data_IF_873541585923
#
_entry.id   IF_873541585923
#
_cell.length_a   1.000
_cell.length_b   1.000
_cell.length_c   1.000
_cell.angle_alpha   90.00
_cell.angle_beta   90.00
_cell.angle_gamma   90.00
#
_symmetry.space_group_name_H-M   'P 1'
#
loop_
_entity.id
_entity.type
_entity.pdbx_description
1 polymer ?
#
# COMPACT_ATOMS: atom_id res chain seq x y z
N UNK A 1 4.37 16.10 -17.91
CA UNK A 1 3.72 16.07 -16.71
C UNK A 1 2.30 16.21 -17.29
N UNK A 2 1.73 14.84 -17.28
CA UNK A 2 0.47 14.65 -17.45
C UNK A 2 0.00 15.36 -16.06
N UNK A 3 -1.59 16.25 -16.59
CA UNK A 3 -2.07 17.09 -15.33
C UNK A 3 -2.75 16.11 -14.64
N UNK A 4 -2.31 16.38 -13.32
CA UNK A 4 -3.58 15.46 -11.89
C UNK A 4 -4.63 15.47 -12.40
N UNK A 5 -5.17 14.21 -12.56
CA UNK A 5 -6.83 14.67 -12.59
C UNK A 5 -7.53 13.62 -11.39
N UNK A 6 -8.13 14.52 -10.22
CA UNK A 6 -8.85 14.01 -9.09
C UNK A 6 -9.66 12.64 -9.58
N UNK A 7 -10.28 12.75 -10.85
CA UNK A 7 -11.11 11.62 -11.63
C UNK A 7 -10.43 10.16 -10.99
N UNK A 8 -9.22 9.92 -10.83
CA UNK A 8 -8.32 9.17 -10.92
C UNK A 8 -7.55 8.69 -9.69
N UNK A 9 -8.50 9.10 -8.22
CA UNK A 9 -7.50 9.03 -7.15
C UNK A 9 -8.36 9.51 -5.99
N UNK A 10 -8.54 9.74 -4.81
CA UNK A 10 -9.06 9.68 -3.38
C UNK A 10 -8.19 10.52 -2.97
N UNK A 11 -8.29 11.99 -3.09
CA UNK A 11 -7.88 12.65 -2.77
C UNK A 11 -9.23 13.70 -1.71
N UNK A 12 -10.59 13.57 -2.30
CA UNK A 12 -11.53 13.46 -1.61
C UNK A 12 -11.87 12.77 -0.59
N UNK A 13 -10.85 11.33 0.07
CA UNK A 13 -11.04 10.70 1.00
C UNK A 13 -9.60 10.81 1.70
N UNK A 14 -9.89 11.60 2.86
CA UNK A 14 -8.84 11.72 4.03
C UNK A 14 -8.80 10.28 4.47
N UNK A 15 -7.26 9.55 4.60
CA UNK A 15 -6.87 8.57 5.69
C UNK A 15 -7.44 8.88 6.93
N UNK A 16 -7.50 8.74 8.10
CA UNK A 16 -7.61 8.95 9.13
C UNK A 16 -6.66 9.86 9.75
N UNK A 17 -5.29 9.51 9.60
CA UNK A 17 -3.96 9.99 9.96
C UNK A 17 -4.13 11.90 9.58
N UNK A 18 -5.11 12.25 8.26
CA UNK A 18 -5.16 13.44 7.57
C UNK A 18 -6.14 14.11 7.93
N UNK A 19 -7.45 13.68 9.21
CA UNK A 19 -8.46 13.91 9.91
C UNK A 19 -7.96 14.35 10.94
N UNK A 20 -9.54 15.96 10.93
CA UNK A 20 -9.30 16.40 12.27
C UNK A 20 -9.69 15.58 13.63
N UNK A 21 -8.68 15.72 14.30
CA UNK A 21 -9.50 15.11 15.64
C UNK A 21 -11.17 14.50 16.43
N UNK A 22 -11.66 15.78 15.79
CA UNK A 22 -13.15 14.79 16.18
C UNK A 22 -13.72 14.09 14.73
N UNK A 23 -13.80 14.46 13.61
CA UNK A 23 -13.60 13.43 12.53
C UNK A 23 -12.94 12.11 12.79
N UNK A 24 -11.80 12.23 13.23
CA UNK A 24 -11.59 10.42 13.81
C UNK A 24 -12.01 9.98 15.09
N UNK A 25 -11.90 10.80 15.63
CA UNK A 25 -12.78 10.23 16.50
C UNK A 25 -14.14 9.61 16.77
N UNK A 26 -14.99 10.39 15.59
CA UNK A 26 -16.37 9.96 15.16
C UNK A 26 -16.22 8.51 14.68
N UNK A 27 -15.17 8.22 13.79
CA UNK A 27 -14.77 7.28 13.25
C UNK A 27 -14.40 6.11 14.21
N UNK A 28 -13.51 6.78 14.76
CA UNK A 28 -13.34 5.16 15.75
C UNK A 28 -14.76 4.86 17.02
N UNK A 29 -15.12 5.83 17.20
CA UNK A 29 -16.17 5.78 18.00
C UNK A 29 -17.22 4.43 17.37
N UNK A 30 -17.49 4.69 16.07
CA UNK A 30 -18.39 4.22 15.16
C UNK A 30 -18.44 2.53 15.41
N UNK A 31 -17.03 2.34 14.86
CA UNK A 31 -16.38 1.29 14.90
C UNK A 31 -15.84 0.36 16.47
N UNK A 32 -16.60 1.01 17.58
CA UNK A 32 -16.60 0.30 18.78
C UNK A 32 -15.30 0.66 19.44
N UNK A 33 -14.60 1.72 18.75
CA UNK A 33 -13.13 2.10 19.89
C UNK A 33 -13.42 2.63 20.75
N UNK A 34 -13.28 2.17 21.37
CA UNK A 34 -13.37 3.11 22.88
C UNK A 34 -12.28 3.72 23.30
N UNK A 35 -10.89 3.54 23.23
CA UNK A 35 -10.23 3.58 24.24
C UNK A 35 -8.40 3.01 23.60
N UNK A 36 -8.35 3.46 22.07
CA UNK A 36 -6.56 3.03 21.54
C UNK A 36 -6.19 3.77 21.95
N UNK A 37 -5.41 4.50 23.25
CA UNK A 37 -5.08 5.79 23.27
C UNK A 37 -5.82 7.22 23.49
N UNK A 38 -6.89 7.13 23.12
CA UNK A 38 -7.70 8.72 23.68
C UNK A 38 -7.69 8.67 24.69
N UNK A 39 -7.27 9.09 25.47
CA UNK A 39 -7.48 10.23 26.96
C UNK A 39 -8.37 11.01 27.08
N UNK A 40 -9.20 10.06 27.83
CA UNK A 40 -10.35 11.35 28.60
C UNK A 40 -10.40 11.30 29.40
N UNK A 41 -9.88 12.75 29.98
CA UNK A 41 -9.53 13.47 31.21
C UNK A 41 -11.04 13.96 31.57
N UNK A 42 -11.34 12.96 32.76
CA UNK A 42 -12.74 13.30 33.38
C UNK A 42 -12.00 14.61 34.66
N UNK A 43 -12.35 15.74 34.00
CA UNK A 43 -12.46 17.34 34.78
C UNK A 43 -13.24 17.61 34.23
N UNK A 44 -14.54 18.40 35.28
CA UNK A 44 -14.97 19.22 35.17
C UNK A 44 -15.28 20.26 34.26
N UNK A 45 -15.94 19.59 32.86
CA UNK A 45 -15.92 21.42 32.11
C UNK A 45 -15.57 20.66 30.59
N UNK A 46 -16.18 20.36 29.63
CA UNK A 46 -15.49 20.44 28.55
C UNK A 46 -14.73 18.84 28.17
N UNK A 47 -15.60 17.75 27.18
CA UNK A 47 -14.66 16.62 26.78
C UNK A 47 -14.05 16.98 25.54
N UNK A 48 -12.31 17.60 26.18
CA UNK A 48 -11.37 17.43 25.12
C UNK A 48 -10.59 16.00 24.39
N UNK A 49 -11.05 16.17 23.05
CA UNK A 49 -10.44 14.48 22.60
C UNK A 49 -9.36 14.85 22.29
N UNK A 50 -8.36 14.29 22.90
CA UNK A 50 -6.79 13.74 22.62
C UNK A 50 -6.55 12.73 22.04
N UNK A 51 -5.50 12.68 20.88
CA UNK A 51 -4.30 11.28 20.80
C UNK A 51 -3.67 10.89 22.05
N UNK A 52 -3.38 9.75 21.91
CA UNK A 52 -2.41 9.22 22.86
C UNK A 52 -0.88 10.03 22.79
N UNK A 53 -0.14 10.03 23.73
CA UNK A 53 0.73 10.80 24.04
C UNK A 53 2.22 9.94 22.86
N UNK A 54 1.88 8.62 22.86
CA UNK A 54 2.31 7.86 21.96
C UNK A 54 1.61 7.97 20.38
N UNK A 55 1.30 8.20 19.14
CA UNK A 55 0.40 7.96 18.18
C UNK A 55 0.64 6.55 17.49
N UNK A 56 -0.19 6.35 17.33
CA UNK A 56 -0.41 4.91 16.65
C UNK A 56 0.00 4.89 15.28
N UNK A 57 0.27 3.70 14.50
CA UNK A 57 1.21 3.34 13.36
C UNK A 57 -0.08 3.83 12.13
N UNK A 58 -1.06 3.80 12.58
CA UNK A 58 -2.32 3.94 11.30
C UNK A 58 -2.44 5.35 11.84
N UNK A 59 -1.69 6.46 12.52
CA UNK A 59 -2.23 7.87 12.39
C UNK A 59 -1.09 8.78 11.59
N UNK A 60 -0.22 7.57 11.11
CA UNK A 60 0.66 8.42 10.25
C UNK A 60 0.59 8.51 8.82
N UNK A 61 1.01 9.91 8.56
CA UNK A 61 0.88 9.88 7.23
C UNK A 61 2.04 9.71 5.96
N UNK A 62 2.64 9.43 6.45
CA UNK A 62 4.15 10.02 5.74
C UNK A 62 4.44 8.02 5.89
N UNK A 63 5.52 8.13 4.91
CA UNK A 63 6.18 6.98 4.35
C UNK A 63 7.36 7.40 4.26
N UNK A 64 8.32 5.76 4.55
CA UNK A 64 9.77 6.11 3.93
C UNK A 64 9.73 4.50 2.78
N UNK A 65 10.71 4.78 2.16
CA UNK A 65 10.96 3.94 1.68
C UNK A 65 12.18 3.02 0.67
N UNK A 66 12.40 1.67 0.86
CA UNK A 66 13.14 0.43 0.61
C UNK A 66 12.98 0.13 -0.64
N UNK A 67 14.41 -0.81 -0.49
CA UNK A 67 14.41 -1.83 -1.94
C UNK A 67 15.77 -2.66 -1.82
N UNK A 68 14.88 -4.16 -1.74
CA UNK A 68 16.43 -5.32 -1.34
C UNK A 68 15.86 -5.33 -3.04
N UNK A 69 17.00 -5.21 -3.20
CA UNK A 69 17.70 -5.65 -5.06
C UNK A 69 17.62 -7.67 -4.88
N UNK A 70 17.44 -7.62 -6.45
CA UNK A 70 17.11 -8.79 -6.56
C UNK A 70 18.68 -9.87 -6.52
N UNK A 71 18.48 -10.77 -5.16
CA UNK A 71 19.90 -11.74 -4.89
C UNK A 71 20.03 -13.39 -5.41
N UNK A 72 20.93 -13.59 -5.36
CA UNK A 72 21.91 -14.97 -5.72
C UNK A 72 20.48 -15.60 -5.11
N UNK A 73 19.96 -16.53 -5.23
CA UNK A 73 18.51 -17.46 -5.09
C UNK A 73 19.72 -18.37 -3.74
N UNK A 74 20.54 -18.65 -3.97
CA UNK A 74 21.81 -19.37 -3.50
C UNK A 74 21.97 -18.87 -1.82
N UNK A 75 22.09 -17.85 -1.52
CA UNK A 75 22.44 -17.45 -0.19
C UNK A 75 21.57 -17.24 0.62
N UNK A 76 21.81 -17.84 2.13
CA UNK A 76 20.94 -17.67 3.06
C UNK A 76 21.64 -16.41 4.00
N UNK A 77 22.49 -15.52 3.62
CA UNK A 77 22.75 -14.04 3.96
C UNK A 77 21.84 -13.26 3.51
N UNK A 78 21.84 -12.67 5.16
CA UNK A 78 20.45 -11.08 5.32
C UNK A 78 21.04 -10.42 4.16
N UNK A 79 20.26 -9.91 3.29
CA UNK A 79 20.39 -9.18 2.09
C UNK A 79 20.42 -7.59 3.05
N UNK A 80 20.71 -6.90 2.26
CA UNK A 80 20.98 -5.33 2.45
C UNK A 80 19.82 -5.06 1.83
N UNK A 81 19.14 -3.80 2.60
CA UNK A 81 18.12 -2.86 2.08
C UNK A 81 18.50 -1.19 2.31
N UNK A 82 18.23 -1.07 0.50
CA UNK A 82 18.92 0.32 0.67
C UNK A 82 17.67 1.31 0.62
N UNK A 83 17.77 2.73 0.77
CA UNK A 83 16.74 3.64 0.52
C UNK A 83 16.43 3.62 -1.11
N UNK A 84 14.96 3.89 -1.88
CA UNK A 84 14.57 3.33 -2.65
C UNK A 84 15.64 4.40 -3.77
N UNK A 85 16.03 5.67 -3.34
CA UNK A 85 16.98 6.99 -3.80
C UNK A 85 18.01 6.86 -3.73
N UNK A 86 18.73 5.21 -3.36
CA UNK A 86 19.95 5.39 -3.24
C UNK A 86 20.29 4.04 -3.58
N UNK A 87 20.12 3.72 -5.34
CA UNK A 87 19.84 2.36 -6.02
C UNK A 87 20.43 2.62 -7.54
N UNK A 88 21.07 2.10 -8.08
CA UNK A 88 21.07 2.23 -9.41
C UNK A 88 20.10 1.81 -10.22
N UNK A 89 19.71 2.49 -11.12
CA UNK A 89 18.55 2.77 -11.92
C UNK A 89 18.57 1.87 -13.26
N UNK A 90 17.47 0.49 -13.56
CA UNK A 90 17.42 0.00 -14.12
C UNK A 90 17.01 0.47 -15.77
N UNK A 91 18.45 0.33 -16.38
CA UNK A 91 17.69 1.53 -18.03
C UNK A 91 17.59 0.84 -18.68
N UNK A 92 17.23 -0.37 -18.71
CA UNK A 92 17.04 -1.52 -18.89
C UNK A 92 15.28 -1.61 -19.48
N UNK A 93 14.54 -1.13 -18.36
CA UNK A 93 13.46 -1.03 -17.80
C UNK A 93 12.55 0.15 -18.98
N UNK A 94 13.36 1.31 -19.63
CA UNK A 94 12.99 2.12 -20.11
C UNK A 94 12.09 1.67 -21.35
N UNK A 95 10.87 2.01 -21.87
CA UNK A 95 10.12 1.26 -22.97
C UNK A 95 9.76 0.11 -23.03
N UNK A 96 9.73 -1.00 -21.81
CA UNK A 96 9.88 -1.76 -21.91
C UNK A 96 8.79 -2.28 -21.13
N UNK A 97 8.17 -3.75 -20.80
CA UNK A 97 6.65 -4.27 -20.17
C UNK A 97 7.61 -4.88 -18.50
N UNK A 98 6.96 -4.43 -18.34
CA UNK A 98 7.09 -5.06 -16.57
C UNK A 98 6.04 -5.81 -15.82
N UNK A 99 6.33 -6.60 -14.87
CA UNK A 99 5.04 -7.55 -13.93
C UNK A 99 5.34 -6.82 -12.64
N UNK A 100 4.29 -6.64 -11.85
CA UNK A 100 4.00 -6.18 -10.34
C UNK A 100 3.67 -6.69 -9.59
N UNK A 101 3.82 -7.26 -8.61
CA UNK A 101 3.60 -8.20 -7.63
C UNK A 101 3.49 -7.77 -6.40
N UNK A 102 2.51 -8.17 -5.39
CA UNK A 102 2.21 -7.72 -3.98
C UNK A 102 3.00 -8.68 -3.64
N UNK A 103 3.94 -9.04 -2.52
CA UNK A 103 4.83 -10.38 -2.11
C UNK A 103 4.49 -9.63 -0.29
N UNK A 104 3.95 -8.97 0.19
CA UNK A 104 3.88 -8.91 1.63
C UNK A 104 3.00 -7.03 1.87
N UNK A 105 1.83 -7.98 2.78
CA UNK A 105 1.03 -6.60 3.45
C UNK A 105 1.01 -7.04 4.40
N UNK A 106 1.69 -5.66 5.63
CA UNK A 106 1.59 -6.34 6.96
C UNK A 106 0.94 -5.07 7.66
N UNK A 107 -0.05 -5.67 8.91
CA UNK A 107 -0.99 -4.77 9.33
C UNK A 107 -0.37 -4.97 10.98
N UNK A 108 0.44 -3.98 11.46
CA UNK A 108 1.09 -4.18 12.82
C UNK A 108 -0.19 -3.48 13.82
N UNK A 109 -0.91 -2.15 13.23
CA UNK A 109 -1.60 -1.98 14.06
C UNK A 109 -2.75 -1.60 13.24
N UNK A 110 -4.11 -1.71 12.83
CA UNK A 110 -5.29 -0.85 11.78
C UNK A 110 -6.35 -0.53 13.26
N UNK A 111 -6.98 0.24 13.30
CA UNK A 111 -8.19 0.56 14.37
C UNK A 111 -9.28 -0.75 14.50
N UNK A 112 -9.78 -0.65 15.50
CA UNK A 112 -11.09 -1.89 15.85
C UNK A 112 -10.49 -3.32 16.51
N UNK A 113 -9.10 -3.63 16.52
CA UNK A 113 -8.49 -4.89 16.94
C UNK A 113 -8.44 -6.21 16.20
N UNK A 114 -8.17 -7.20 16.70
CA UNK A 114 -8.58 -8.19 15.61
C UNK A 114 -8.27 -8.87 14.71
N UNK A 115 -9.31 -9.43 14.00
CA UNK A 115 -9.01 -9.43 12.27
C UNK A 115 -9.74 -8.40 11.18
N UNK A 116 -8.98 -8.09 10.49
CA UNK A 116 -8.81 -6.92 9.56
C UNK A 116 -9.22 -7.12 8.16
N UNK A 117 -10.41 -6.28 7.52
CA UNK A 117 -10.75 -6.85 6.50
C UNK A 117 -9.89 -5.82 5.84
N UNK A 118 -9.06 -5.63 4.84
CA UNK A 118 -7.90 -4.35 3.94
C UNK A 118 -8.92 -4.63 2.47
N UNK A 119 -9.33 -3.85 1.99
CA UNK A 119 -9.48 -2.89 0.98
C UNK A 119 -7.88 -2.41 0.32
N UNK A 120 -7.52 -3.20 -0.53
CA UNK A 120 -6.26 -2.68 -0.36
C UNK A 120 -6.43 -2.04 -2.06
N UNK A 121 -6.35 -0.89 -2.86
CA UNK A 121 -5.78 -0.02 -4.13
C UNK A 121 -4.40 0.16 -4.23
N UNK A 122 -4.21 -0.78 -5.66
CA UNK A 122 -2.97 -0.56 -6.29
C UNK A 122 -3.14 0.09 -7.43
N UNK A 123 -2.62 1.54 -7.95
CA UNK A 123 -2.63 2.33 -8.96
C UNK A 123 -1.29 2.26 -9.37
N UNK A 124 -1.13 2.14 -10.78
CA UNK A 124 -0.40 2.27 -11.95
C UNK A 124 -0.30 3.20 -13.00
N UNK A 125 0.71 3.76 -13.61
CA UNK A 125 0.38 4.50 -15.13
C UNK A 125 1.01 3.90 -16.19
N UNK A 126 -0.03 2.84 -16.84
CA UNK A 126 0.48 2.42 -18.29
C UNK A 126 0.82 3.47 -18.79
N UNK A 127 1.59 3.05 -19.35
CA UNK A 127 2.67 4.03 -20.63
C UNK A 127 2.30 3.63 -22.12
N UNK A 128 1.41 3.98 -22.99
CA UNK A 128 1.37 2.96 -24.25
C UNK A 128 1.77 4.29 -25.22
N UNK A 129 2.36 4.46 -26.57
CA UNK A 129 2.50 5.47 -27.01
C UNK A 129 1.08 6.11 -27.30
N UNK A 130 1.57 7.31 -27.63
CA UNK A 130 0.83 8.50 -27.27
C UNK A 130 -0.57 8.92 -26.13
N UNK A 131 -0.58 8.21 -25.12
CA UNK A 131 -1.08 7.78 -24.41
C UNK A 131 -0.63 7.15 -22.76
N UNK A 132 -1.49 7.84 -21.74
CA UNK A 132 -0.77 7.56 -20.80
C UNK A 132 -2.66 6.64 -20.15
N UNK A 133 -2.71 5.18 -19.69
CA UNK A 133 -3.71 5.34 -18.81
C UNK A 133 -3.75 4.49 -17.43
N UNK A 134 -4.35 4.97 -16.74
CA UNK A 134 -4.64 5.41 -15.07
C UNK A 134 -5.34 3.51 -14.85
N UNK A 135 -4.40 2.97 -14.42
CA UNK A 135 -4.61 1.51 -13.92
C UNK A 135 -4.76 1.19 -12.60
N UNK A 136 -6.25 0.82 -12.32
CA UNK A 136 -6.91 0.26 -10.31
C UNK A 136 -6.63 -1.23 -10.20
N UNK A 137 -6.27 -1.90 -9.56
CA UNK A 137 -6.12 -3.32 -8.93
C UNK A 137 -6.54 -3.36 -7.35
N UNK A 138 -7.89 -3.90 -7.44
CA UNK A 138 -8.40 -4.24 -5.90
C UNK A 138 -8.70 -5.32 -5.43
N UNK A 139 -8.43 -5.70 -4.27
CA UNK A 139 -8.38 -7.12 -4.01
C UNK A 139 -8.51 -6.97 -2.03
N UNK A 140 -9.41 -7.74 -1.51
CA UNK A 140 -9.12 -7.31 0.17
C UNK A 140 -8.58 -8.54 0.88
N UNK A 141 -8.22 -8.24 1.63
CA UNK A 141 -7.11 -8.89 2.19
C UNK A 141 -7.50 -9.40 3.63
N UNK A 142 -7.65 -10.70 4.70
CA UNK A 142 -7.98 -10.63 5.73
C UNK A 142 -6.86 -10.93 6.42
N UNK A 143 -6.66 -9.94 7.87
CA UNK A 143 -5.68 -10.16 8.39
C UNK A 143 -5.26 -9.82 9.55
N UNK A 144 -4.56 -10.69 10.27
CA UNK A 144 -4.64 -10.11 12.17
C UNK A 144 -3.90 -9.06 12.53
N UNK A 145 -3.77 -8.51 13.22
CA UNK A 145 -3.29 -7.38 13.87
C UNK A 145 -2.10 -7.70 14.52
N UNK A 146 -1.01 -7.24 13.85
CA UNK A 146 0.43 -7.80 14.42
C UNK A 146 1.01 -8.51 13.11
N UNK A 147 0.29 -9.10 12.45
CA UNK A 147 0.59 -9.73 11.67
C UNK A 147 0.11 -9.78 9.80
N UNK A 148 0.62 -10.25 9.10
CA UNK A 148 0.86 -10.06 7.38
C UNK A 148 -0.14 -11.14 7.07
N UNK A 149 -0.59 -10.16 6.09
CA UNK A 149 -1.49 -11.49 4.77
C UNK A 149 -0.85 -12.47 4.62
N UNK A 150 -1.60 -13.73 4.24
CA UNK A 150 -1.37 -14.87 3.83
C UNK A 150 -1.00 -14.83 2.44
N UNK A 151 -0.07 -13.68 1.84
CA UNK A 151 0.55 -13.81 0.32
C UNK A 151 1.76 -13.88 -0.25
N UNK A 152 2.13 -14.17 -0.98
CA UNK A 152 3.61 -14.31 -1.46
C UNK A 152 3.50 -14.18 -3.19
N UNK A 153 4.21 -13.07 -4.17
CA UNK A 153 4.39 -13.08 -5.37
C UNK A 153 2.77 -12.64 -6.47
N UNK A 154 2.31 -12.07 -5.40
CA UNK A 154 0.74 -12.15 -5.97
C UNK A 154 0.61 -11.36 -7.06
N UNK A 155 0.09 -11.48 -8.24
CA UNK A 155 0.31 -10.68 -9.13
C UNK A 155 -0.55 -9.39 -9.40
N UNK A 156 -0.35 -8.55 -9.52
CA UNK A 156 -1.30 -7.19 -9.02
C UNK A 156 -1.86 -6.54 -11.02
N UNK A 157 -0.27 -6.36 -11.55
CA UNK A 157 -0.26 -5.84 -13.10
C UNK A 157 0.75 -7.16 -13.56
N UNK A 158 0.36 -7.44 -15.13
CA UNK A 158 1.08 -8.19 -15.69
C UNK A 158 1.34 -7.58 -17.19
N UNK A 159 2.70 -7.17 -17.68
CA UNK A 159 2.57 -6.66 -19.03
C UNK A 159 2.52 -4.66 -19.04
N UNK A 160 2.78 -4.35 -17.74
CA UNK A 160 2.86 -2.93 -17.69
C UNK A 160 3.70 -1.86 -18.40
N UNK A 161 3.29 -1.14 -19.48
CA UNK A 161 4.34 -0.49 -20.19
C UNK A 161 4.51 0.84 -19.16
N UNK A 162 6.03 0.40 -19.35
CA UNK A 162 6.89 1.72 -18.62
C UNK A 162 7.56 2.94 -19.66
N UNK A 163 7.74 4.37 -19.23
CA UNK A 163 7.77 5.34 -19.99
C UNK A 163 9.31 5.29 -19.72
N UNK A 164 9.71 5.88 -20.73
CA UNK A 164 10.96 6.73 -20.90
C UNK A 164 11.42 7.60 -19.61
N UNK A 165 10.71 8.38 -19.13
CA UNK A 165 10.66 8.90 -18.02
C UNK A 165 10.45 7.95 -16.57
N UNK A 166 10.14 6.75 -16.50
CA UNK A 166 9.65 6.14 -15.39
C UNK A 166 8.04 5.42 -14.93
N UNK A 167 8.04 5.41 -14.10
CA UNK A 167 6.50 4.99 -13.81
C UNK A 167 5.99 5.70 -12.49
N UNK A 168 4.51 5.79 -12.31
CA UNK A 168 4.41 6.21 -10.86
C UNK A 168 3.29 5.14 -10.55
N UNK A 169 3.50 4.84 -9.24
CA UNK A 169 2.65 3.87 -8.41
C UNK A 169 2.02 4.71 -7.32
N UNK A 170 0.35 4.23 -6.69
CA UNK A 170 0.35 4.58 -5.71
C UNK A 170 -0.26 3.43 -5.14
N UNK A 171 -0.48 3.59 -3.72
CA UNK A 171 -1.55 2.65 -2.90
C UNK A 171 -2.53 3.31 -2.38
N UNK A 172 -3.66 2.78 -1.88
CA UNK A 172 -4.81 2.96 -1.03
C UNK A 172 -4.80 1.89 -0.04
N UNK A 173 -5.71 2.27 1.39
CA UNK A 173 -5.89 1.24 1.94
C UNK A 173 -7.24 1.33 2.88
N UNK A 174 -8.10 0.60 2.60
CA UNK A 174 -9.43 0.82 3.81
C UNK A 174 -9.36 -0.35 4.73
N UNK A 175 -9.14 0.17 5.97
CA UNK A 175 -9.95 -1.23 6.62
C UNK A 175 -11.12 -1.18 6.94
N UNK A 176 -11.85 -2.40 6.20
CA UNK A 176 -13.32 -2.20 6.40
C UNK A 176 -14.22 -2.69 7.40
N UNK A 177 -14.54 -2.45 8.10
CA UNK A 177 -15.28 -2.91 9.79
C UNK A 177 -16.64 -2.70 8.99
N UNK A 178 -17.73 -2.19 8.11
CA UNK A 178 -19.34 -2.60 7.72
C UNK A 178 -19.37 -3.81 7.35
N UNK A 179 -20.07 -4.67 8.01
CA UNK A 179 -20.60 -5.74 7.70
C UNK A 179 -21.24 -6.02 6.54
N UNK A 180 -21.92 -4.94 5.81
CA UNK A 180 -22.50 -5.08 4.69
C UNK A 180 -21.74 -5.05 3.83
N UNK A 181 -20.69 -4.07 4.04
CA UNK A 181 -19.86 -4.11 3.10
C UNK A 181 -18.93 -5.24 2.65
N UNK A 182 -18.34 -6.16 4.26
CA UNK A 182 -18.08 -7.45 4.26
C UNK A 182 -18.55 -7.89 2.92
N UNK A 183 -20.12 -8.39 3.32
CA UNK A 183 -20.32 -9.38 2.39
C UNK A 183 -20.66 -8.91 0.88
N UNK A 184 -20.72 -7.47 0.77
CA UNK A 184 -20.57 -7.12 -0.71
C UNK A 184 -19.30 -7.53 -1.52
N UNK A 185 -17.77 -7.33 -0.25
CA UNK A 185 -16.97 -8.18 -0.80
C UNK A 185 -16.69 -9.37 -1.14
N UNK A 186 -16.98 -10.02 -0.06
CA UNK A 186 -17.22 -11.59 -0.52
C UNK A 186 -17.99 -12.02 -1.51
N UNK A 187 -18.78 -11.01 -1.74
CA UNK A 187 -19.37 -11.51 -3.08
C UNK A 187 -18.58 -11.44 -4.61
N UNK A 188 -18.11 -10.32 -4.11
CA UNK A 188 -16.79 -9.69 -5.64
C UNK A 188 -15.69 -10.70 -5.77
N UNK A 189 -15.44 -11.23 -4.36
CA UNK A 189 -14.01 -12.53 -4.51
C UNK A 189 -14.92 -13.24 -4.96
N UNK A 190 -16.61 -14.08 -4.96
CA UNK A 190 -16.53 -15.33 -5.34
C UNK A 190 -16.48 -15.41 -6.89
N UNK A 191 -15.91 -16.93 -7.06
CA UNK A 191 -15.62 -17.26 -8.26
C UNK A 191 -16.52 -17.34 -9.42
N UNK A 192 -17.84 -16.62 -9.34
CA UNK A 192 -19.02 -16.41 -10.17
C UNK A 192 -18.78 -15.11 -10.84
N UNK A 193 -18.73 -14.27 -9.84
CA UNK A 193 -17.86 -12.25 -10.33
C UNK A 193 -16.81 -12.50 -10.98
N UNK A 194 -15.73 -13.45 -10.69
CA UNK A 194 -14.39 -13.17 -11.22
C UNK A 194 -14.40 -13.57 -11.73
N UNK A 195 -14.89 -14.85 -12.49
CA UNK A 195 -15.80 -15.50 -13.90
C UNK A 195 -16.37 -14.46 -14.67
N UNK A 196 -17.07 -14.09 -14.17
CA UNK A 196 -17.29 -13.08 -14.97
C UNK A 196 -16.83 -11.80 -16.28
N UNK A 197 -16.23 -11.24 -14.74
CA UNK A 197 -15.23 -10.23 -15.79
C UNK A 197 -13.73 -10.98 -16.61
N UNK A 198 -13.68 -13.03 -16.36
CA UNK A 198 -12.87 -13.08 -17.40
C UNK A 198 -13.27 -13.34 -18.54
N UNK A 199 -14.54 -13.48 -18.99
CA UNK A 199 -14.84 -13.48 -19.66
C UNK A 199 -15.35 -12.68 -20.94
N UNK A 200 -14.53 -11.51 -19.84
CA UNK A 200 -14.57 -10.21 -21.18
C UNK A 200 -13.58 -10.03 -20.94
N UNK A 201 -12.44 -10.26 -20.52
CA UNK A 201 -11.02 -10.09 -20.90
C UNK A 201 -10.18 -10.62 -22.46
N UNK A 202 -10.88 -11.87 -22.61
CA UNK A 202 -10.22 -12.87 -23.82
C UNK A 202 -10.77 -11.96 -25.28
N UNK A 203 -10.40 -10.75 -25.56
CA UNK A 203 -10.55 -10.16 -26.21
C UNK A 203 -9.81 -8.32 -26.66
N UNK A 204 -9.11 -8.64 -25.57
CA UNK A 204 -8.20 -7.17 -25.80
C UNK A 204 -8.04 -5.83 -26.27
N UNK A 205 -7.70 -4.29 -25.06
CA UNK A 205 -7.30 -3.93 -24.45
C UNK A 205 -8.99 -3.53 -23.30
N UNK A 206 -9.33 -3.79 -22.06
CA UNK A 206 -10.39 -2.77 -21.57
C UNK A 206 -10.05 -2.66 -20.04
N UNK A 207 -8.79 -2.18 -20.03
CA UNK A 207 -8.41 -1.41 -18.78
C UNK A 207 -8.79 0.02 -17.91
N UNK A 208 -9.10 0.57 -19.33
CA UNK A 208 -10.10 1.54 -18.44
C UNK A 208 -11.57 1.74 -17.68
N UNK A 209 -12.35 0.52 -18.20
CA UNK A 209 -13.39 0.23 -17.43
C UNK A 209 -13.38 -0.65 -16.23
N UNK A 210 -12.37 -1.39 -16.01
CA UNK A 210 -12.28 -1.79 -14.59
C UNK A 210 -11.69 -0.98 -14.13
N UNK A 211 -10.46 -0.21 -14.53
CA UNK A 211 -10.18 0.53 -13.63
C UNK A 211 -11.05 1.51 -12.51
N UNK A 212 -11.96 1.94 -13.80
CA UNK A 212 -12.90 3.17 -12.97
C UNK A 212 -14.02 2.49 -12.44
N UNK A 213 -14.47 0.73 -12.04
CA UNK A 213 -15.04 0.16 -11.48
C UNK A 213 -14.40 -0.01 -10.42
N UNK A 214 -13.24 -0.36 -10.24
CA UNK A 214 -12.13 -0.29 -8.85
C UNK A 214 -12.30 0.78 -8.28
N UNK A 215 -12.65 2.29 -9.18
CA UNK A 215 -12.46 3.74 -8.50
C UNK A 215 -13.49 3.38 -7.88
N UNK A 216 -14.51 3.10 -8.23
CA UNK A 216 -16.04 3.96 -7.74
C UNK A 216 -16.16 2.74 -6.73
N UNK A 217 -15.80 1.47 -6.78
CA UNK A 217 -16.07 0.16 -5.59
C UNK A 217 -15.10 1.19 -3.98
N UNK A 218 -13.78 1.51 -4.60
CA UNK A 218 -12.95 2.20 -3.33
C UNK A 218 -14.01 3.19 -3.10
N UNK A 219 -14.11 4.15 -3.79
CA UNK A 219 -15.14 5.20 -3.04
C UNK A 219 -15.93 5.20 -2.37
N UNK A 220 -16.91 4.45 -2.76
CA UNK A 220 -18.07 4.07 -2.24
C UNK A 220 -17.68 2.99 -0.74
N UNK A 221 -16.99 2.56 -0.83
CA UNK A 221 -16.27 1.79 0.30
C UNK A 221 -15.74 2.52 1.83
N UNK A 222 -14.69 3.40 0.89
CA UNK A 222 -13.90 4.24 1.81
C UNK A 222 -14.31 5.40 2.25
N UNK A 223 -15.83 5.86 1.92
CA UNK A 223 -16.80 6.66 2.56
C UNK A 223 -17.40 7.09 3.39
N UNK A 224 -17.36 5.37 3.07
CA UNK A 224 -18.56 4.96 4.47
C UNK A 224 -18.07 4.77 6.14
N UNK A 225 -19.14 5.56 6.98
CA UNK A 225 -18.92 6.01 8.50
C UNK A 225 -18.11 5.01 8.78
N UNK A 226 -18.34 3.58 8.70
CA UNK A 226 -17.76 2.70 9.69
C UNK A 226 -16.04 1.92 8.73
N UNK A 227 -15.46 2.10 7.49
CA UNK A 227 -15.07 2.32 7.48
C UNK A 227 -13.80 3.39 7.39
N UNK A 228 -12.27 2.53 7.81
CA UNK A 228 -11.09 3.40 7.99
C UNK A 228 -10.27 3.29 7.24
N UNK A 229 -9.93 4.69 5.86
CA UNK A 229 -8.93 4.60 5.17
C UNK A 229 -7.74 4.72 5.90
N UNK A 230 -6.80 4.00 5.84
CA UNK A 230 -5.48 3.67 6.06
C UNK A 230 -3.87 4.24 5.67
N UNK A 231 -3.80 4.11 4.87
CA UNK A 231 -2.50 4.07 3.86
C UNK A 231 -3.40 5.38 2.60
N UNK A 232 -2.62 5.97 2.45
CA UNK A 232 -2.14 6.89 1.29
C UNK A 232 -0.84 7.33 1.02
N UNK A 233 -0.55 6.75 -0.20
CA UNK A 233 0.83 6.89 -0.63
C UNK A 233 1.16 7.19 -2.06
N UNK A 234 1.99 7.97 -2.51
CA UNK A 234 2.55 7.69 -4.25
C UNK A 234 4.29 7.67 -4.50
N UNK A 235 4.55 7.35 -4.83
CA UNK A 235 5.83 6.33 -5.33
C UNK A 235 5.89 6.97 -6.90
N UNK A 236 6.68 8.26 -6.99
CA UNK A 236 7.48 8.46 -8.09
C UNK A 236 8.79 7.34 -8.71
N UNK A 237 8.84 6.73 -10.12
CA UNK A 237 10.11 5.79 -9.63
C UNK A 237 10.37 6.26 -11.12
N UNK A 238 11.59 6.98 -11.26
CA UNK A 238 12.50 7.80 -12.48
C UNK A 238 14.03 6.45 -12.68
N UNK A 239 14.19 7.03 -13.87
CA UNK A 239 15.71 7.00 -14.17
C UNK A 239 16.82 7.86 -13.80
N UNK A 240 16.17 8.33 -13.53
CA UNK A 240 17.22 9.78 -13.01
C UNK A 240 18.82 9.51 -11.84
N UNK A 241 19.67 10.14 -11.53
CA UNK A 241 20.61 10.14 -10.48
C UNK A 241 20.52 10.65 -9.68
N UNK A 242 18.89 11.14 -9.67
CA UNK A 242 18.80 12.62 -8.65
C UNK A 242 18.52 12.16 -7.15
N UNK A 243 19.40 12.65 -6.08
CA UNK A 243 19.57 11.54 -4.77
C UNK A 243 18.16 11.92 -3.96
N UNK A 244 17.00 13.13 -4.34
CA UNK A 244 15.72 13.25 -3.32
C UNK A 244 14.61 12.34 -4.00
N UNK A 245 15.03 11.48 -5.50
CA UNK A 245 13.58 10.48 -6.02
C UNK A 245 13.98 9.23 -5.71
N UNK A 246 13.16 8.50 -5.33
CA UNK A 246 13.10 7.00 -5.83
C UNK A 246 13.72 6.63 -7.63
N UNK A 247 14.37 5.55 -7.61
CA UNK A 247 14.33 5.27 -9.01
C UNK A 247 14.57 3.81 -9.11
N UNK A 248 13.59 3.84 -10.85
CA UNK A 248 13.30 2.39 -10.79
C UNK A 248 14.32 0.89 -11.01
N UNK A 249 14.26 0.15 -10.52
CA UNK A 249 14.85 -1.02 -10.60
C UNK A 249 13.95 -2.34 -10.42
N UNK A 250 14.96 -3.29 -11.11
CA UNK A 250 14.02 -4.73 -10.63
C UNK A 250 14.74 -4.92 -9.19
N UNK A 251 13.44 -5.84 -8.49
CA UNK A 251 13.59 -6.30 -7.17
C UNK A 251 12.55 -5.99 -6.04
N UNK A 252 12.45 -5.88 -4.89
CA UNK A 252 11.18 -5.51 -4.11
C UNK A 252 11.20 -4.23 -3.30
N UNK A 253 10.32 -3.20 -3.44
CA UNK A 253 10.38 -1.67 -2.87
C UNK A 253 9.22 -2.11 -1.38
N UNK A 254 9.95 -1.40 -0.69
CA UNK A 254 8.78 -1.64 0.52
C UNK A 254 8.29 0.02 0.78
N UNK A 255 7.29 0.36 1.06
CA UNK A 255 6.76 1.59 1.56
C UNK A 255 6.36 1.07 3.02
N UNK A 256 6.95 1.87 4.47
CA UNK A 256 6.29 2.02 5.69
C UNK A 256 5.53 3.30 6.15
N UNK A 257 4.79 2.79 6.58
CA UNK A 257 3.91 3.93 7.08
C UNK A 257 4.47 4.43 8.40
N UNK A 258 5.07 5.77 8.74
CA UNK A 258 5.88 6.06 9.67
C UNK A 258 5.79 7.91 9.96
N UNK A 259 6.55 8.11 10.73
CA UNK A 259 5.93 9.84 11.56
C UNK A 259 6.55 10.78 10.98
N UNK A 260 8.29 10.15 11.04
CA UNK A 260 9.00 11.05 10.27
C UNK A 260 9.96 10.28 9.34
N UNK A 261 10.03 10.56 8.28
CA UNK A 261 10.54 9.48 7.09
C UNK A 261 12.01 9.78 6.72
N UNK A 262 12.31 11.23 7.57
CA UNK A 262 13.82 11.60 7.59
C UNK A 262 14.71 10.68 8.82
N UNK A 263 14.16 10.32 10.11
CA UNK A 263 15.01 9.22 10.84
C UNK A 263 14.61 8.14 10.65
N UNK A 264 14.35 7.66 9.57
CA UNK A 264 14.32 6.15 9.24
C UNK A 264 16.21 6.05 8.95
N UNK A 265 15.96 4.91 9.29
CA UNK A 265 17.26 4.40 8.75
C UNK A 265 17.50 2.81 8.51
N UNK A 266 17.60 2.92 6.65
CA UNK A 266 17.21 1.68 6.29
C UNK A 266 18.73 0.65 6.27
N UNK A 267 19.66 1.42 6.74
CA UNK A 267 20.87 0.52 7.28
C UNK A 267 20.83 -0.67 8.38
N UNK A 268 19.68 -0.43 9.46
CA UNK A 268 19.24 -1.02 10.53
C UNK A 268 18.41 -2.32 10.05
N UNK A 269 18.11 -2.22 9.07
CA UNK A 269 17.46 -3.87 8.51
C UNK A 269 17.35 -4.40 7.58
N UNK A 270 17.16 -5.58 7.54
CA UNK A 270 17.92 -6.68 6.39
C UNK A 270 16.92 -7.01 6.38
N UNK A 271 16.67 -7.64 4.82
CA UNK A 271 15.84 -9.11 4.49
C UNK A 271 16.61 -10.44 4.92
N UNK A 272 15.53 -10.95 5.47
CA UNK A 272 16.15 -12.19 5.75
C UNK A 272 15.82 -13.26 5.23
N UNK A 273 16.27 -14.25 3.94
CA UNK A 273 15.80 -15.00 2.88
C UNK A 273 15.47 -16.16 3.48
N UNK A 274 16.11 -16.57 5.03
CA UNK A 274 16.10 -18.10 5.27
C UNK A 274 14.44 -18.06 5.42
N UNK A 275 13.76 -16.73 6.03
CA UNK A 275 12.56 -17.00 6.86
C UNK A 275 11.54 -15.89 6.40
N UNK A 276 11.95 -15.42 5.36
CA UNK A 276 11.70 -13.89 4.33
C UNK A 276 10.86 -12.88 4.97
N UNK A 277 11.53 -12.83 6.04
CA UNK A 277 11.53 -11.21 7.18
C UNK A 277 12.12 -10.16 7.11
N UNK A 278 11.94 -9.05 7.06
CA UNK A 278 12.75 -7.62 7.31
C UNK A 278 12.52 -7.64 8.66
N UNK A 279 13.91 -7.61 8.93
CA UNK A 279 14.50 -7.58 10.63
C UNK A 279 15.46 -7.01 11.10
N UNK A 280 15.84 -6.29 12.28
CA UNK A 280 16.69 -5.66 12.40
C UNK A 280 17.93 -6.02 12.68
N UNK A 281 18.88 -5.64 11.82
CA UNK A 281 20.55 -6.39 11.71
C UNK A 281 21.16 -6.42 12.99
N UNK A 282 21.06 -5.50 14.01
CA UNK A 282 21.60 -5.72 15.45
C UNK A 282 20.87 -6.80 16.12
N UNK A 283 19.39 -6.85 15.71
CA UNK A 283 18.49 -7.67 16.48
C UNK A 283 17.62 -8.68 15.99
N UNK A 284 18.36 -9.63 15.30
CA UNK A 284 17.24 -10.71 14.63
C UNK A 284 15.58 -11.46 14.38
N UNK A 285 15.40 -10.97 16.00
CA UNK A 285 13.87 -11.18 15.97
C UNK A 285 13.38 -10.04 16.54
N UNK A 286 14.09 -8.80 16.34
CA UNK A 286 12.95 -7.52 16.25
C UNK A 286 12.45 -7.44 14.76
N UNK A 287 11.38 -7.24 14.62
CA UNK A 287 10.59 -6.85 13.04
C UNK A 287 10.35 -5.32 13.17
N UNK A 288 9.49 -4.86 11.98
CA UNK A 288 9.09 -3.56 11.85
C UNK A 288 7.97 -3.09 12.02
N UNK A 289 7.97 -2.39 13.44
CA UNK A 289 6.64 -2.22 14.59
C UNK A 289 6.07 -0.98 13.55
N UNK A 290 5.60 -1.42 12.47
CA UNK A 290 4.69 -0.46 11.88
C UNK A 290 4.20 -1.45 10.24
N UNK A 291 2.91 -0.56 10.02
CA UNK A 291 2.65 -0.98 8.89
C UNK A 291 3.38 -1.02 7.59
N UNK A 292 3.31 -1.61 6.82
CA UNK A 292 3.93 -1.81 5.73
C UNK A 292 3.55 -3.06 4.49
N UNK A 293 4.22 -2.67 3.30
CA UNK A 293 3.76 -3.09 2.20
C UNK A 293 5.27 -3.58 1.45
N UNK A 294 5.04 -4.53 0.66
CA UNK A 294 6.09 -4.80 -0.31
C UNK A 294 5.46 -5.55 -1.19
N UNK A 295 6.11 -5.05 -2.74
CA UNK A 295 5.99 -5.14 -3.91
C UNK A 295 7.25 -5.54 -5.00
N UNK A 296 7.55 -6.11 -5.48
CA UNK A 296 8.05 -6.44 -7.16
C UNK A 296 7.95 -5.95 -7.97
N UNK A 297 9.07 -5.39 -8.33
CA UNK A 297 9.20 -5.18 -10.17
C UNK A 297 10.45 -5.84 -10.86
N UNK A 298 9.57 -6.76 -11.65
CA UNK A 298 10.36 -7.38 -12.54
C UNK A 298 10.00 -7.62 -13.96
N UNK A 299 10.91 -8.08 -15.19
CA UNK A 299 10.45 -8.32 -16.38
C UNK A 299 9.15 -9.50 -16.67
N UNK A 300 8.50 -9.18 -17.73
CA UNK A 300 7.47 -9.88 -17.40
C UNK A 300 7.73 -11.35 -18.05
N UNK A 301 9.13 -11.67 -18.72
CA UNK A 301 9.73 -13.50 -18.87
C UNK A 301 10.36 -13.69 -17.65
N UNK A 302 10.93 -13.01 -16.19
CA UNK A 302 11.09 -13.87 -14.99
C UNK A 302 9.89 -14.17 -13.98
#
# INVERSE_FOLDING_TARGET
MTKYNPKYWFDDIPVIGKMTPSEAARKLQEIGVVDSGVKVTRGRGEKRWGWSDKPEPWQYTSHTFGFIPVSNLNSSNPVEIKHAGDIEPDQSLKNSRIKITLDRLRVFNYPGGGIHFILFDFYAQNQIEGQTEHLHFNQIYRVQGGEQAGIIGYPIFVGLNVGSEGIAFKCFTVNVKNEDDEKLLEFLEGDTFKGGLKLIETVNPLVPIISSVAVGLTKMIASRNKNIPVQDFYMGLDFTKTPTRARLSQGSYIAVQIPEAEKWDWSKWVFNPVNGQIVSKDKPNETISYNYLVFSVSTVND
#
